data_IF_836145725147
#
_entry.id   IF_836145725147
#
_cell.length_a   1.000
_cell.length_b   1.000
_cell.length_c   1.000
_cell.angle_alpha   90.00
_cell.angle_beta   90.00
_cell.angle_gamma   90.00
#
_symmetry.space_group_name_H-M   'P 1'
#
loop_
_entity.id
_entity.type
_entity.pdbx_description
1 polymer ?
#
# COMPACT_ATOMS: atom_id res chain seq x y z
N UNK A 1 -7.03 38.51 14.38
CA UNK A 1 -7.62 37.40 13.81
C UNK A 1 -8.33 37.07 12.84
N UNK A 2 -7.36 36.39 12.07
CA UNK A 2 -7.25 36.36 10.67
C UNK A 2 -7.70 34.73 10.55
N UNK A 3 -8.98 34.61 9.87
CA UNK A 3 -9.77 33.75 9.35
C UNK A 3 -9.40 32.21 9.37
N UNK A 4 -10.72 31.05 9.81
CA UNK A 4 -10.87 29.71 9.75
C UNK A 4 -10.91 29.50 8.22
N UNK A 5 -11.17 30.81 7.16
CA UNK A 5 -11.20 30.22 5.81
C UNK A 5 -10.05 29.79 5.22
N UNK A 6 -8.68 30.15 5.32
CA UNK A 6 -7.38 30.11 4.77
C UNK A 6 -7.06 28.55 5.21
N UNK A 7 -7.43 28.07 6.25
CA UNK A 7 -7.26 27.16 6.75
C UNK A 7 -8.03 26.11 6.13
N UNK A 8 -9.66 26.30 5.51
CA UNK A 8 -9.49 25.32 4.83
C UNK A 8 -9.35 25.38 3.46
N UNK A 9 -9.02 26.42 3.02
CA UNK A 9 -8.78 26.73 1.61
C UNK A 9 -7.24 25.99 1.22
N UNK A 10 -6.12 26.17 2.30
CA UNK A 10 -4.73 25.10 3.06
C UNK A 10 -5.62 23.63 2.63
N UNK A 11 -6.16 23.12 3.41
CA UNK A 11 -6.96 22.12 3.73
C UNK A 11 -7.54 21.35 1.84
N UNK A 12 -7.91 22.11 1.51
CA UNK A 12 -8.25 22.09 0.16
C UNK A 12 -7.54 21.75 -0.81
N UNK A 13 -6.50 23.11 -0.85
CA UNK A 13 -5.43 22.33 -1.50
C UNK A 13 -4.27 21.66 -1.25
N UNK A 14 -4.26 20.94 -0.26
CA UNK A 14 -3.51 19.44 0.46
C UNK A 14 -4.17 18.83 -0.25
N UNK A 15 -5.68 18.68 0.14
CA UNK A 15 -6.45 17.56 -0.72
C UNK A 15 -6.65 16.91 -1.63
N UNK A 16 -6.32 18.15 -2.57
CA UNK A 16 -6.44 18.25 -4.26
C UNK A 16 -5.12 18.14 -4.83
N UNK A 17 -4.08 18.38 -4.21
CA UNK A 17 -2.80 17.77 -4.65
C UNK A 17 -2.48 16.40 -4.49
N UNK A 18 -2.85 15.96 -3.55
CA UNK A 18 -2.58 14.53 -2.91
C UNK A 18 -3.61 13.73 -3.72
N UNK A 19 -4.96 14.17 -4.01
CA UNK A 19 -5.87 13.72 -5.07
C UNK A 19 -5.15 13.32 -6.69
N UNK A 20 -4.48 14.84 -6.61
CA UNK A 20 -3.99 14.80 -8.22
C UNK A 20 -2.98 14.25 -8.51
N UNK A 21 -2.08 14.07 -7.56
CA UNK A 21 -1.02 12.82 -7.77
C UNK A 21 -1.33 11.35 -7.17
N UNK A 22 -2.44 11.00 -6.76
CA UNK A 22 -2.78 9.61 -6.74
C UNK A 22 -3.76 9.55 -8.40
N UNK A 23 -4.24 10.63 -8.74
CA UNK A 23 -4.78 9.99 -10.48
C UNK A 23 -3.65 10.14 -11.16
N UNK A 24 -2.64 11.06 -11.03
CA UNK A 24 -1.35 10.97 -11.83
C UNK A 24 -1.12 9.37 -11.98
N UNK A 25 -0.63 9.06 -10.39
CA UNK A 25 -0.36 7.82 -10.46
C UNK A 25 -0.88 6.54 -10.96
N UNK A 26 -2.17 6.79 -11.17
CA UNK A 26 -3.02 5.87 -11.23
C UNK A 26 -3.51 6.10 -13.07
N UNK A 27 -3.21 7.60 -14.01
CA UNK A 27 -2.75 7.75 -15.06
C UNK A 27 -3.20 6.78 -16.09
N UNK A 28 -1.93 6.20 -16.05
CA UNK A 28 -1.59 5.19 -17.31
C UNK A 28 -2.40 4.14 -17.43
N UNK A 29 -2.75 3.52 -15.86
CA UNK A 29 -3.54 1.99 -15.91
C UNK A 29 -5.50 3.10 -16.63
N UNK A 30 -5.51 3.95 -16.30
CA UNK A 30 -6.98 4.63 -16.91
C UNK A 30 -7.14 4.24 -18.09
N UNK A 31 -5.83 5.31 -18.81
CA UNK A 31 -6.00 5.49 -20.55
C UNK A 31 -5.44 4.15 -20.73
N UNK A 32 -4.99 3.01 -20.60
CA UNK A 32 -4.52 1.55 -20.56
C UNK A 32 -6.64 1.07 -20.82
N UNK A 33 -6.61 1.38 -19.81
CA UNK A 33 -8.57 0.42 -19.26
C UNK A 33 -9.15 0.99 -20.65
N UNK A 34 -9.23 2.71 -20.81
CA UNK A 34 -10.15 3.34 -21.80
C UNK A 34 -9.42 3.02 -23.40
N UNK A 35 -8.52 2.57 -23.41
CA UNK A 35 -8.08 2.19 -24.97
C UNK A 35 -8.76 0.81 -24.87
N UNK A 36 -8.21 -0.54 -24.01
CA UNK A 36 -8.66 -1.14 -24.20
C UNK A 36 -10.06 -1.86 -24.28
N UNK A 37 -11.13 -0.74 -24.04
CA UNK A 37 -12.34 -1.28 -23.77
C UNK A 37 -12.79 -0.19 -25.49
N UNK A 38 -12.16 0.73 -26.10
CA UNK A 38 -12.27 1.21 -27.24
C UNK A 38 -12.12 -0.04 -27.91
N UNK A 39 -10.79 -0.51 -28.47
CA UNK A 39 -10.56 -1.47 -28.93
C UNK A 39 -11.09 -3.19 -28.80
N UNK A 40 -11.83 -3.72 -27.70
CA UNK A 40 -12.69 -4.23 -27.41
C UNK A 40 -14.12 -4.13 -28.00
N UNK A 41 -14.54 -2.96 -28.18
CA UNK A 41 -15.38 -2.48 -29.22
C UNK A 41 -15.45 -2.43 -30.49
N UNK A 42 -13.98 -1.82 -30.86
CA UNK A 42 -14.16 -1.68 -32.67
C UNK A 42 -13.53 -3.24 -32.86
N UNK A 43 -13.35 -4.48 -32.44
CA UNK A 43 -13.53 -5.78 -32.23
C UNK A 43 -14.43 -6.28 -32.92
N UNK A 44 -15.59 -6.01 -31.79
CA UNK A 44 -16.46 -6.73 -31.74
C UNK A 44 -17.72 -6.30 -32.90
N UNK A 45 -17.41 -4.58 -32.90
CA UNK A 45 -18.75 -4.52 -33.57
C UNK A 45 -18.17 -4.38 -35.40
N UNK A 46 -17.24 -3.86 -35.49
CA UNK A 46 -16.42 -3.36 -37.43
C UNK A 46 -15.68 -5.10 -37.79
N UNK A 47 -15.04 -5.58 -37.06
CA UNK A 47 -14.42 -7.01 -37.55
C UNK A 47 -15.41 -7.92 -37.24
N UNK A 48 -16.28 -8.08 -36.71
CA UNK A 48 -17.05 -9.52 -36.36
C UNK A 48 -18.48 -8.85 -36.36
N UNK A 49 -18.71 -7.55 -37.01
CA UNK A 49 -20.10 -7.31 -37.35
C UNK A 49 -21.07 -7.47 -35.90
N UNK A 50 -20.77 -7.59 -35.01
CA UNK A 50 -21.97 -7.49 -33.67
C UNK A 50 -22.66 -5.91 -33.86
N UNK A 51 -24.19 -6.26 -33.69
CA UNK A 51 -24.69 -4.88 -33.99
C UNK A 51 -24.71 -4.40 -32.55
N UNK A 52 -24.59 -4.69 -31.25
CA UNK A 52 -24.44 -4.19 -30.35
C UNK A 52 -23.57 -4.92 -29.19
N UNK A 53 -22.23 -4.60 -29.28
CA UNK A 53 -20.77 -5.49 -28.77
C UNK A 53 -20.79 -4.61 -26.93
N UNK A 54 -22.09 -4.76 -26.22
CA UNK A 54 -21.81 -4.09 -24.90
C UNK A 54 -20.85 -4.62 -24.18
N UNK A 55 -21.18 -5.84 -24.07
CA UNK A 55 -20.47 -6.87 -22.84
C UNK A 55 -18.54 -6.71 -23.23
N UNK A 56 -18.37 -6.60 -24.80
CA UNK A 56 -17.09 -6.63 -24.78
C UNK A 56 -16.20 -5.51 -24.17
N UNK A 57 -16.02 -4.16 -24.03
CA UNK A 57 -15.40 -2.99 -23.17
C UNK A 57 -15.59 -3.55 -22.20
N UNK A 58 -16.58 -4.12 -21.27
CA UNK A 58 -17.27 -4.47 -19.87
C UNK A 58 -16.07 -5.25 -19.33
N UNK A 59 -16.33 -6.35 -20.53
CA UNK A 59 -15.34 -7.58 -20.16
C UNK A 59 -13.45 -6.65 -19.90
N UNK A 60 -13.24 -6.37 -21.04
CA UNK A 60 -12.21 -5.59 -20.93
C UNK A 60 -11.84 -4.81 -19.77
N UNK A 61 -12.17 -4.01 -19.62
CA UNK A 61 -12.42 -2.80 -18.45
C UNK A 61 -12.55 -3.77 -16.76
N UNK A 62 -13.53 -4.80 -16.51
CA UNK A 62 -13.48 -5.70 -15.13
C UNK A 62 -12.25 -6.39 -14.90
N UNK A 63 -12.00 -7.08 -16.43
CA UNK A 63 -10.96 -8.00 -16.43
C UNK A 63 -9.25 -6.89 -16.45
N UNK A 64 -9.38 -5.77 -16.33
CA UNK A 64 -8.04 -5.01 -16.31
C UNK A 64 -7.92 -4.68 -15.02
N UNK A 65 -9.63 -3.65 -14.88
CA UNK A 65 -9.63 -2.89 -13.83
C UNK A 65 -9.62 -4.07 -12.42
N UNK A 66 -9.92 -4.89 -11.92
CA UNK A 66 -9.49 -6.32 -11.26
C UNK A 66 -8.22 -6.22 -10.90
N UNK A 67 -7.42 -5.95 -12.17
CA UNK A 67 -6.08 -6.78 -12.43
C UNK A 67 -5.16 -5.56 -12.30
N UNK A 68 -5.27 -4.50 -11.48
CA UNK A 68 -4.13 -3.95 -11.56
C UNK A 68 -2.95 -4.33 -10.66
N UNK A 69 -1.86 -4.42 -11.46
CA UNK A 69 -0.55 -4.95 -11.15
C UNK A 69 -0.42 -6.38 -11.30
N UNK A 70 -1.47 -6.98 -12.61
CA UNK A 70 -1.21 -8.23 -12.79
C UNK A 70 -1.15 -8.89 -13.56
N UNK A 71 -0.87 -10.57 -13.35
CA UNK A 71 -0.90 -11.78 -14.52
C UNK A 71 -2.16 -11.80 -15.47
N UNK A 72 -1.77 -12.30 -16.66
CA UNK A 72 -2.44 -12.55 -17.38
C UNK A 72 -2.84 -13.45 -16.46
N UNK A 73 -3.06 -14.54 -16.13
CA UNK A 73 -4.03 -15.83 -15.53
C UNK A 73 -5.31 -15.10 -14.81
N UNK A 74 -5.42 -14.37 -14.02
CA UNK A 74 -6.34 -13.72 -13.09
C UNK A 74 -7.29 -13.25 -14.23
N UNK A 75 -6.61 -11.51 -15.18
CA UNK A 75 -7.71 -11.44 -15.99
C UNK A 75 -8.25 -12.64 -17.10
N UNK A 76 -7.55 -13.96 -17.13
CA UNK A 76 -8.09 -15.03 -17.66
C UNK A 76 -9.32 -15.67 -16.98
N UNK A 77 -9.44 -15.71 -15.54
CA UNK A 77 -10.24 -16.21 -14.62
C UNK A 77 -11.44 -15.19 -14.51
N UNK A 78 -11.21 -14.00 -14.67
CA UNK A 78 -11.96 -12.83 -14.66
C UNK A 78 -12.62 -13.14 -15.67
N UNK A 79 -12.03 -13.16 -17.08
CA UNK A 79 -13.01 -13.18 -18.42
C UNK A 79 -13.90 -14.23 -18.88
N UNK A 80 -13.18 -15.59 -18.09
CA UNK A 80 -14.22 -16.75 -18.34
C UNK A 80 -15.62 -16.73 -17.45
N UNK A 81 -15.29 -15.99 -15.93
CA UNK A 81 -16.12 -15.42 -14.80
C UNK A 81 -17.20 -14.30 -15.71
N UNK A 82 -16.55 -13.80 -16.13
CA UNK A 82 -17.81 -12.66 -16.96
C UNK A 82 -18.49 -13.47 -17.89
N UNK A 83 -17.70 -14.21 -19.01
CA UNK A 83 -18.46 -15.44 -20.00
C UNK A 83 -19.49 -15.95 -19.51
N UNK A 84 -19.19 -16.71 -18.64
CA UNK A 84 -20.11 -17.86 -17.86
C UNK A 84 -21.41 -17.18 -17.14
N UNK A 85 -20.95 -16.26 -16.25
CA UNK A 85 -21.93 -14.84 -15.71
C UNK A 85 -22.74 -14.54 -16.62
N UNK A 86 -23.09 -13.87 -17.84
CA UNK A 86 -23.28 -13.31 -19.18
C UNK A 86 -24.35 -14.66 -19.30
N UNK A 87 -23.39 -15.84 -19.69
CA UNK A 87 -24.04 -17.07 -20.45
C UNK A 87 -25.28 -17.49 -19.28
N UNK A 88 -25.18 -18.30 -18.12
CA UNK A 88 -25.66 -18.45 -17.07
C UNK A 88 -27.18 -17.23 -16.75
N UNK A 89 -26.97 -15.89 -17.23
CA UNK A 89 -27.93 -15.14 -16.80
C UNK A 89 -28.72 -15.13 -18.35
N UNK A 90 -28.72 -15.21 -19.21
CA UNK A 90 -29.25 -15.36 -20.14
C UNK A 90 -30.03 -17.04 -20.56
N UNK A 91 -29.39 -18.44 -20.03
CA UNK A 91 -30.26 -19.20 -19.91
C UNK A 91 -31.61 -18.99 -18.56
N UNK A 92 -31.32 -18.27 -17.62
CA UNK A 92 -32.40 -17.61 -16.92
C UNK A 92 -32.96 -17.36 -17.08
N UNK A 93 -32.93 -15.98 -18.30
CA UNK A 93 -33.81 -14.77 -18.52
C UNK A 93 -34.72 -15.70 -20.07
N UNK A 94 -34.12 -17.20 -20.60
CA UNK A 94 -34.81 -17.68 -22.03
C UNK A 94 -35.83 -18.51 -20.46
N UNK A 95 -35.44 -19.10 -19.68
CA UNK A 95 -36.45 -20.21 -19.16
C UNK A 95 -37.88 -19.16 -18.31
N UNK A 96 -37.48 -18.01 -17.21
CA UNK A 96 -37.90 -17.39 -16.81
C UNK A 96 -38.67 -16.26 -17.21
N UNK A 97 -38.27 -15.77 -18.60
CA UNK A 97 -38.86 -14.21 -18.99
C UNK A 97 -38.30 -13.26 -18.36
N UNK A 98 -39.08 -11.85 -18.63
CA UNK A 98 -38.49 -10.43 -18.60
C UNK A 98 -39.54 -10.18 -17.53
N UNK A 99 -39.40 -9.46 -16.49
CA UNK A 99 -40.14 -8.52 -15.48
C UNK A 99 -39.65 -8.09 -14.13
N UNK A 100 -40.10 -7.22 -13.44
CA UNK A 100 -39.71 -6.71 -12.12
C UNK A 100 -39.15 -7.70 -11.02
N UNK A 101 -40.02 -8.72 -11.09
CA UNK A 101 -39.67 -9.95 -10.14
C UNK A 101 -38.79 -10.83 -10.59
N UNK A 102 -38.96 -11.85 -11.76
CA UNK A 102 -37.84 -12.26 -12.31
C UNK A 102 -36.79 -11.63 -12.50
N UNK A 103 -36.22 -10.07 -12.88
CA UNK A 103 -34.82 -9.28 -12.31
C UNK A 103 -34.55 -9.59 -11.07
N UNK A 104 -35.30 -9.88 -9.82
CA UNK A 104 -35.00 -9.65 -8.73
C UNK A 104 -34.32 -11.09 -8.30
N UNK A 105 -35.35 -12.33 -8.75
CA UNK A 105 -34.64 -13.69 -8.55
C UNK A 105 -33.87 -13.59 -9.33
N UNK A 106 -33.47 -13.42 -10.65
CA UNK A 106 -31.93 -13.65 -11.23
C UNK A 106 -30.95 -12.64 -10.79
N UNK A 107 -31.05 -11.47 -9.96
CA UNK A 107 -30.20 -10.63 -9.55
C UNK A 107 -29.92 -11.10 -8.39
N UNK A 108 -31.05 -12.20 -7.75
CA UNK A 108 -30.44 -12.73 -5.92
C UNK A 108 -30.08 -13.74 -6.27
N UNK A 109 -30.17 -14.83 -7.37
CA UNK A 109 -29.35 -16.11 -7.50
C UNK A 109 -28.31 -15.69 -7.72
N UNK A 110 -27.97 -14.58 -8.80
CA UNK A 110 -26.34 -14.44 -9.19
C UNK A 110 -25.44 -14.00 -8.07
N UNK A 111 -26.00 -13.11 -7.49
CA UNK A 111 -25.08 -12.78 -5.95
C UNK A 111 -25.09 -13.79 -4.77
N UNK A 112 -26.01 -14.49 -4.99
CA UNK A 112 -26.01 -15.79 -3.72
C UNK A 112 -24.81 -17.43 -4.39
N UNK A 113 -24.66 -17.16 -5.88
CA UNK A 113 -23.66 -18.06 -6.23
C UNK A 113 -22.44 -17.30 -5.96
N UNK A 114 -22.80 -15.77 -6.65
CA UNK A 114 -20.93 -14.87 -5.98
C UNK A 114 -20.48 -15.34 -4.86
N UNK A 115 -21.19 -15.50 -3.83
CA UNK A 115 -21.11 -15.26 -2.36
C UNK A 115 -21.11 -16.81 -2.07
N UNK A 116 -21.25 -18.13 -2.56
CA UNK A 116 -20.79 -19.32 -2.08
C UNK A 116 -19.74 -19.77 -2.81
N UNK A 117 -19.42 -18.72 -3.69
CA UNK A 117 -18.27 -19.07 -4.35
C UNK A 117 -16.91 -18.12 -3.95
N UNK A 118 -17.08 -18.11 -2.84
CA UNK A 118 -16.04 -16.85 -1.88
C UNK A 118 -15.87 -15.47 -2.73
N UNK A 119 -16.16 -15.13 -3.79
CA UNK A 119 -16.09 -14.19 -4.35
C UNK A 119 -16.22 -12.72 -3.76
N UNK A 120 -14.93 -12.45 -3.67
CA UNK A 120 -14.76 -10.85 -2.85
C UNK A 120 -15.95 -9.91 -3.55
N UNK A 121 -16.02 -8.85 -2.25
CA UNK A 121 -17.23 -7.96 -2.93
C UNK A 121 -17.26 -7.05 -4.06
N UNK A 122 -16.64 -7.12 -5.30
CA UNK A 122 -16.38 -6.44 -5.90
C UNK A 122 -17.12 -7.23 -7.29
N UNK A 123 -16.78 -8.90 -6.98
CA UNK A 123 -17.20 -9.39 -7.92
C UNK A 123 -18.60 -10.17 -7.58
N UNK A 124 -19.30 -10.21 -6.57
CA UNK A 124 -20.83 -10.03 -6.24
C UNK A 124 -21.58 -8.66 -6.53
N UNK A 125 -20.96 -7.48 -6.87
CA UNK A 125 -21.64 -6.52 -7.62
C UNK A 125 -21.27 -6.31 -9.03
N UNK A 126 -20.26 -6.89 -9.43
CA UNK A 126 -20.53 -6.93 -11.20
C UNK A 126 -21.13 -8.00 -11.55
N UNK A 127 -21.54 -9.31 -10.58
CA UNK A 127 -22.63 -10.19 -11.39
C UNK A 127 -23.98 -9.62 -10.90
N UNK A 128 -24.55 -8.67 -10.12
CA UNK A 128 -25.50 -8.14 -9.84
C UNK A 128 -25.60 -6.78 -11.29
N UNK A 129 -24.72 -6.44 -11.67
CA UNK A 129 -24.78 -5.67 -12.66
C UNK A 129 -24.98 -6.23 -14.11
N UNK A 130 -24.29 -7.04 -14.42
CA UNK A 130 -24.34 -7.77 -15.58
C UNK A 130 -25.71 -8.55 -15.49
N UNK A 131 -26.28 -9.57 -14.75
CA UNK A 131 -27.28 -9.51 -14.49
C UNK A 131 -28.18 -9.19 -14.80
N UNK A 132 -28.36 -7.34 -14.31
CA UNK A 132 -29.39 -6.68 -14.50
C UNK A 132 -29.15 -6.27 -15.93
N UNK A 133 -27.95 -5.76 -16.57
CA UNK A 133 -27.90 -5.70 -17.88
C UNK A 133 -28.49 -6.80 -18.78
N UNK A 134 -28.52 -7.98 -19.01
CA UNK A 134 -28.53 -9.02 -19.54
C UNK A 134 -30.10 -9.25 -19.55
N UNK A 135 -31.28 -9.30 -17.92
CA UNK A 135 -32.14 -9.26 -18.05
C UNK A 135 -33.09 -7.52 -18.77
N UNK A 136 -32.47 -7.00 -18.82
CA UNK A 136 -33.23 -5.58 -18.76
C UNK A 136 -32.77 -5.20 -20.74
N UNK A 137 -31.84 -5.37 -21.32
CA UNK A 137 -31.45 -4.95 -22.57
C UNK A 137 -31.68 -5.15 -23.53
N UNK A 138 -31.60 -6.91 -23.74
CA UNK A 138 -31.90 -7.50 -24.61
C UNK A 138 -32.57 -8.87 -24.80
N UNK A 139 -33.91 -9.06 -25.26
CA UNK A 139 -34.84 -10.17 -24.84
C UNK A 139 -34.36 -11.35 -26.00
N UNK A 140 -33.73 -11.26 -27.02
CA UNK A 140 -33.60 -11.85 -27.78
C UNK A 140 -32.57 -13.39 -27.58
N UNK A 141 -33.04 -14.36 -28.02
CA UNK A 141 -32.57 -15.83 -27.78
C UNK A 141 -31.18 -16.24 -28.48
N UNK A 142 -31.51 -15.62 -29.69
CA UNK A 142 -30.25 -15.73 -30.46
C UNK A 142 -29.20 -14.78 -30.35
N UNK A 143 -28.95 -13.95 -29.41
CA UNK A 143 -27.90 -12.84 -28.75
C UNK A 143 -27.05 -13.27 -27.78
N UNK A 144 -27.20 -14.51 -26.64
CA UNK A 144 -26.71 -15.02 -25.85
C UNK A 144 -25.21 -16.11 -26.81
N UNK A 145 -25.01 -16.05 -27.67
CA UNK A 145 -24.05 -16.33 -28.27
C UNK A 145 -23.25 -15.12 -28.12
N UNK A 146 -23.67 -14.24 -28.91
CA UNK A 146 -22.97 -12.92 -29.21
C UNK A 146 -22.33 -12.08 -28.39
N UNK A 147 -23.07 -12.24 -27.17
CA UNK A 147 -22.95 -11.52 -26.01
C UNK A 147 -21.85 -12.70 -25.07
N UNK A 148 -21.70 -14.12 -25.45
CA UNK A 148 -20.71 -15.00 -24.75
C UNK A 148 -19.49 -14.92 -25.47
N UNK A 149 -19.27 -14.45 -26.87
CA UNK A 149 -18.26 -14.29 -27.71
C UNK A 149 -17.76 -12.78 -27.76
N UNK A 150 -18.29 -11.75 -27.22
CA UNK A 150 -17.94 -10.20 -26.84
C UNK A 150 -17.21 -10.55 -25.31
N UNK A 151 -17.52 -11.28 -24.36
CA UNK A 151 -16.90 -11.54 -23.20
C UNK A 151 -15.91 -11.95 -23.63
N UNK A 152 -15.92 -12.44 -23.94
CA UNK A 152 -14.30 -13.68 -24.64
C UNK A 152 -13.39 -12.78 -25.24
N UNK A 153 -13.89 -11.38 -26.18
CA UNK A 153 -13.53 -10.59 -26.80
C UNK A 153 -12.71 -9.75 -25.94
N UNK A 154 -13.63 -8.98 -25.47
CA UNK A 154 -13.28 -8.26 -24.24
C UNK A 154 -11.86 -8.41 -23.24
N UNK A 155 -11.98 -9.98 -22.95
CA UNK A 155 -11.00 -10.70 -22.15
C UNK A 155 -9.61 -10.81 -22.91
N UNK A 156 -9.51 -11.32 -24.20
CA UNK A 156 -8.39 -11.47 -25.49
C UNK A 156 -7.76 -10.00 -25.53
N UNK A 157 -8.68 -9.06 -25.63
CA UNK A 157 -8.34 -7.50 -25.28
C UNK A 157 -7.28 -6.88 -24.55
N UNK A 158 -8.03 -7.50 -23.40
CA UNK A 158 -7.48 -7.12 -21.89
C UNK A 158 -6.05 -8.03 -21.88
N UNK A 159 -6.39 -9.01 -22.21
CA UNK A 159 -4.85 -10.03 -22.31
C UNK A 159 -3.69 -9.68 -22.99
N UNK A 160 -4.15 -8.90 -23.99
CA UNK A 160 -2.66 -8.15 -25.18
C UNK A 160 -2.71 -6.62 -24.33
N UNK A 161 -3.78 -6.29 -24.31
CA UNK A 161 -3.29 -4.77 -23.64
C UNK A 161 -2.13 -4.87 -22.06
N UNK A 162 -2.25 -6.04 -21.52
CA UNK A 162 -1.58 -6.51 -20.21
C UNK A 162 -0.67 -6.82 -20.90
N UNK A 163 -0.29 -7.69 -21.92
CA UNK A 163 1.21 -8.18 -22.09
C UNK A 163 1.86 -6.43 -23.02
N UNK A 164 1.06 -6.07 -23.52
CA UNK A 164 1.77 -5.10 -24.15
C UNK A 164 2.49 -3.69 -22.90
N UNK A 165 2.26 -3.78 -22.04
CA UNK A 165 2.37 -2.60 -21.10
C UNK A 165 3.04 -3.31 -20.25
N UNK A 166 4.32 -2.54 -19.57
CA UNK A 166 5.48 -3.14 -18.67
C UNK A 166 4.64 -3.10 -17.41
N UNK A 167 4.61 -4.38 -16.53
CA UNK A 167 4.06 -4.46 -15.61
C UNK A 167 4.27 -3.08 -14.80
N UNK A 168 2.85 -2.44 -14.73
CA UNK A 168 3.24 -0.82 -13.54
C UNK A 168 3.97 -0.87 -12.52
N UNK A 169 5.02 -0.15 -12.24
CA UNK A 169 5.89 -0.58 -11.20
C UNK A 169 5.36 -0.64 -10.40
N UNK A 170 5.91 -1.78 -10.03
CA UNK A 170 5.94 -2.83 -8.58
C UNK A 170 5.85 -1.64 -7.55
N UNK A 171 4.95 -1.11 -6.76
CA UNK A 171 5.01 -0.16 -5.81
C UNK A 171 6.55 -0.28 -5.05
N UNK A 172 7.32 0.17 -5.56
CA UNK A 172 8.91 0.05 -4.90
C UNK A 172 8.71 -0.41 -3.18
N UNK A 173 8.90 -1.57 -2.82
CA UNK A 173 8.52 -1.47 -1.00
C UNK A 173 9.77 -0.74 -0.63
N UNK A 174 11.00 -1.35 -1.38
CA UNK A 174 12.10 -0.31 -0.48
C UNK A 174 12.20 1.12 -0.69
N UNK A 175 11.28 1.54 -1.42
CA UNK A 175 11.68 3.07 -1.37
C UNK A 175 10.25 3.37 -0.51
N UNK A 176 9.46 2.90 -0.26
CA UNK A 176 8.54 3.06 0.81
C UNK A 176 9.10 2.96 1.73
N UNK A 177 9.60 1.97 2.18
CA UNK A 177 10.96 1.72 3.44
C UNK A 177 12.00 2.87 3.39
N UNK A 178 12.31 3.40 2.64
CA UNK A 178 13.03 4.63 2.77
C UNK A 178 12.25 5.69 3.12
N UNK A 179 10.90 6.34 2.81
CA UNK A 179 10.63 7.25 2.93
C UNK A 179 10.56 7.35 4.52
N UNK A 180 9.71 6.19 5.20
CA UNK A 180 9.81 5.67 6.57
C UNK A 180 10.70 5.76 7.25
N UNK A 181 12.14 5.50 6.83
CA UNK A 181 13.20 5.87 7.85
C UNK A 181 13.57 7.35 7.52
N UNK A 182 13.86 7.95 6.11
CA UNK A 182 13.70 9.08 6.25
C UNK A 182 13.16 10.14 7.23
N UNK A 183 12.06 9.44 7.52
CA UNK A 183 10.85 10.21 8.66
C UNK A 183 11.70 9.98 9.91
N UNK A 184 11.99 8.76 9.92
CA UNK A 184 12.61 8.33 11.58
C UNK A 184 13.62 9.39 11.85
N UNK A 185 14.48 9.37 10.97
CA UNK A 185 15.53 10.32 11.33
C UNK A 185 15.15 11.85 11.14
N UNK A 186 14.63 12.19 10.37
CA UNK A 186 13.99 13.76 10.48
C UNK A 186 13.11 14.28 12.11
N UNK A 187 12.93 13.17 12.47
CA UNK A 187 11.69 13.08 13.75
C UNK A 187 12.82 12.51 14.66
N UNK A 188 14.04 11.99 14.62
CA UNK A 188 15.38 11.95 15.38
C UNK A 188 15.88 13.38 15.88
N UNK A 189 16.66 13.72 14.44
CA UNK A 189 17.36 15.10 14.44
C UNK A 189 16.58 16.03 15.27
N UNK A 190 14.60 16.41 14.93
CA UNK A 190 14.58 17.29 15.20
C UNK A 190 14.10 17.10 17.10
N UNK A 191 13.79 15.60 17.34
CA UNK A 191 13.47 15.45 18.24
C UNK A 191 15.25 15.92 19.65
N UNK A 192 16.73 15.80 19.11
CA UNK A 192 17.90 16.50 19.27
C UNK A 192 18.28 17.31 19.46
N UNK A 193 17.23 18.47 18.64
CA UNK A 193 17.20 19.75 18.99
C UNK A 193 16.37 20.25 19.99
N UNK A 194 15.51 19.92 19.84
CA UNK A 194 14.40 19.98 21.30
C UNK A 194 14.63 19.90 22.68
N UNK A 195 15.34 18.48 22.85
CA UNK A 195 16.78 18.16 23.90
C UNK A 195 17.05 18.83 24.27
N UNK A 196 18.10 19.59 23.37
CA UNK A 196 19.31 20.59 23.78
C UNK A 196 18.28 22.12 24.26
N UNK A 197 17.35 22.99 23.26
CA UNK A 197 17.23 24.21 23.14
C UNK A 197 16.24 24.10 24.39
N UNK A 198 15.22 23.29 24.67
CA UNK A 198 14.49 23.50 26.04
C UNK A 198 13.05 24.00 25.12
N UNK A 199 12.59 24.08 24.29
CA UNK A 199 11.76 25.19 23.93
C UNK A 199 10.28 24.34 23.93
N UNK A 200 8.97 24.77 24.47
CA UNK A 200 7.83 23.82 24.31
C UNK A 200 7.45 24.21 22.74
N UNK A 201 7.44 25.39 22.18
CA UNK A 201 6.45 25.08 20.90
C UNK A 201 7.06 24.51 19.79
N UNK A 202 8.31 24.57 19.95
CA UNK A 202 8.99 23.16 18.62
C UNK A 202 8.86 21.95 19.27
N UNK A 203 8.37 21.87 20.39
CA UNK A 203 8.69 20.32 21.06
C UNK A 203 6.84 19.55 20.60
N UNK A 204 6.01 20.52 21.00
CA UNK A 204 4.83 20.32 20.67
C UNK A 204 4.50 20.32 18.96
N UNK A 205 4.73 21.15 18.14
CA UNK A 205 5.07 21.28 16.58
C UNK A 205 5.69 19.65 16.24
N UNK A 206 6.81 19.50 16.74
CA UNK A 206 7.09 17.76 16.60
C UNK A 206 6.72 16.86 16.63
N UNK A 207 6.07 16.57 17.85
CA UNK A 207 4.65 16.13 18.42
C UNK A 207 3.38 15.55 17.44
N UNK A 208 3.15 16.60 16.54
CA UNK A 208 2.01 17.06 16.21
C UNK A 208 2.31 15.96 14.78
N UNK A 209 3.62 16.22 14.05
CA UNK A 209 4.20 15.54 13.25
C UNK A 209 4.52 14.10 13.23
N UNK A 210 5.05 14.17 14.37
CA UNK A 210 5.24 12.55 14.29
C UNK A 210 4.09 11.82 14.32
N UNK A 211 2.65 12.08 14.97
CA UNK A 211 1.15 11.84 15.07
C UNK A 211 0.89 11.82 13.53
N UNK A 212 1.44 12.68 12.73
CA UNK A 212 0.87 12.29 10.76
C UNK A 212 1.23 11.46 10.58
N UNK A 213 2.22 10.25 10.98
CA UNK A 213 2.56 9.23 10.61
C UNK A 213 2.13 7.95 9.97
N UNK A 214 1.00 8.21 10.64
CA UNK A 214 -0.32 6.32 10.30
C UNK A 214 -0.40 6.46 8.75
N UNK A 215 -0.08 7.38 7.93
CA UNK A 215 -0.26 6.90 6.76
C UNK A 215 0.85 6.52 5.91
N UNK A 216 2.01 6.48 6.01
CA UNK A 216 3.13 5.91 5.79
C UNK A 216 3.39 4.68 6.19
N UNK A 217 3.20 3.87 7.65
CA UNK A 217 2.57 2.76 7.61
C UNK A 217 1.64 2.09 6.76
N UNK A 218 0.93 2.89 6.60
CA UNK A 218 -0.17 2.14 5.95
C UNK A 218 0.04 1.76 4.06
N UNK A 219 1.01 2.98 3.75
CA UNK A 219 1.13 2.79 2.18
C UNK A 219 2.32 1.71 2.08
N UNK A 220 3.46 1.63 3.65
CA UNK A 220 4.44 0.51 3.42
C UNK A 220 4.11 -0.70 3.16
N UNK A 221 2.98 -1.05 4.19
CA UNK A 221 2.28 -2.42 4.30
C UNK A 221 1.66 -2.50 3.05
N UNK A 222 1.10 -1.83 2.83
CA UNK A 222 0.07 -2.08 1.59
C UNK A 222 1.15 -2.14 0.45
N UNK A 223 2.64 -1.52 0.09
CA UNK A 223 3.42 -1.81 -0.98
C UNK A 223 4.21 -3.42 -0.78
N UNK A 224 4.04 -3.81 0.29
CA UNK A 224 4.66 -5.13 1.00
C UNK A 224 3.66 -6.18 0.32
N UNK A 225 2.27 -5.86 0.81
CA UNK A 225 1.21 -6.74 0.57
C UNK A 225 1.56 -7.12 -1.25
N UNK A 226 1.36 -5.83 -1.55
CA UNK A 226 1.38 -5.79 -3.36
C UNK A 226 2.29 -6.94 -3.71
N UNK A 227 3.52 -6.58 -3.07
CA UNK A 227 4.87 -7.48 -3.45
C UNK A 227 4.88 -8.68 -3.28
N UNK A 228 4.52 -9.31 -1.90
CA UNK A 228 4.15 -10.50 -1.43
C UNK A 228 2.96 -11.39 -2.61
N UNK A 229 2.23 -10.80 -2.87
CA UNK A 229 0.91 -10.84 -4.06
C UNK A 229 1.56 -11.51 -5.46
N UNK A 230 2.37 -10.97 -5.88
CA UNK A 230 3.20 -11.18 -7.23
C UNK A 230 4.25 -12.24 -6.84
N UNK A 231 4.59 -12.51 -5.66
CA UNK A 231 5.57 -13.73 -5.35
C UNK A 231 4.94 -14.91 -5.29
N UNK A 232 3.88 -14.89 -4.52
CA UNK A 232 3.13 -16.40 -4.07
C UNK A 232 2.45 -16.91 -5.67
N UNK A 233 1.62 -16.18 -6.43
CA UNK A 233 1.28 -16.44 -7.70
C UNK A 233 2.47 -16.57 -8.97
N UNK A 234 3.66 -16.38 -8.95
CA UNK A 234 4.48 -17.21 -10.03
C UNK A 234 5.18 -18.01 -9.64
N UNK A 235 5.44 -19.21 -10.70
CA UNK A 235 6.42 -20.43 -10.67
C UNK A 235 7.69 -20.02 -11.47
N UNK A 236 7.63 -19.23 -12.15
CA UNK A 236 8.83 -18.18 -12.73
C UNK A 236 9.44 -17.30 -12.26
N UNK A 237 9.36 -16.51 -11.36
CA UNK A 237 9.94 -15.55 -10.12
C UNK A 237 10.61 -16.38 -9.14
N UNK A 238 10.66 -18.00 -8.64
CA UNK A 238 11.39 -18.34 -7.65
C UNK A 238 12.51 -17.84 -7.25
N UNK A 239 13.32 -17.22 -8.23
CA UNK A 239 14.80 -16.84 -8.24
C UNK A 239 14.60 -15.38 -7.38
N UNK A 240 13.56 -14.48 -7.63
CA UNK A 240 13.10 -13.13 -6.70
C UNK A 240 12.64 -13.07 -5.47
N UNK A 241 11.67 -14.95 -4.95
CA UNK A 241 10.98 -14.72 -3.69
C UNK A 241 11.75 -14.46 -2.65
N UNK A 242 13.14 -14.20 -2.49
CA UNK A 242 14.07 -14.60 -1.34
C UNK A 242 14.38 -12.85 -1.12
N UNK A 243 14.04 -11.90 -2.34
CA UNK A 243 14.31 -10.53 -2.29
C UNK A 243 13.13 -9.96 -1.96
N UNK A 244 12.29 -10.61 -2.42
CA UNK A 244 10.81 -9.62 -1.66
C UNK A 244 10.51 -10.60 -0.58
N UNK A 245 10.85 -11.62 -0.09
CA UNK A 245 10.44 -11.62 1.08
C UNK A 245 11.32 -11.39 2.45
N UNK A 246 12.54 -10.94 2.06
CA UNK A 246 13.33 -10.15 2.94
C UNK A 246 12.76 -8.71 2.78
N UNK A 247 12.31 -8.33 2.43
CA UNK A 247 11.54 -6.75 1.95
C UNK A 247 10.87 -6.73 2.67
N UNK A 248 9.54 -7.92 3.14
CA UNK A 248 8.64 -7.95 3.70
C UNK A 248 8.56 -7.77 4.97
N UNK A 249 9.77 -8.88 5.07
CA UNK A 249 10.19 -8.72 6.89
C UNK A 249 11.06 -7.59 6.79
N UNK A 250 10.83 -6.47 6.19
CA UNK A 250 11.61 -5.84 6.81
C UNK A 250 10.90 -4.38 7.57
N UNK A 251 9.15 -4.97 7.04
CA UNK A 251 8.18 -3.93 7.28
C UNK A 251 7.56 -3.74 8.59
N UNK A 252 7.99 -4.84 9.29
CA UNK A 252 7.49 -4.64 11.13
C UNK A 252 8.82 -4.26 11.92
N UNK A 253 9.80 -4.51 11.91
CA UNK A 253 10.75 -3.74 12.31
C UNK A 253 10.99 -2.05 12.04
N UNK A 254 10.24 -1.74 10.71
CA UNK A 254 10.51 -0.51 10.49
C UNK A 254 9.09 0.22 11.24
N UNK A 255 8.24 -0.26 11.24
CA UNK A 255 6.80 -0.05 11.80
C UNK A 255 7.28 0.36 12.88
N UNK A 256 7.87 -1.11 13.99
CA UNK A 256 8.24 -0.47 15.29
C UNK A 256 9.21 0.38 15.53
N UNK A 257 10.64 0.42 14.63
CA UNK A 257 11.16 1.54 14.78
C UNK A 257 10.38 2.71 14.99
N UNK A 258 9.36 3.17 14.01
CA UNK A 258 8.22 4.22 13.54
C UNK A 258 7.39 4.34 15.12
N UNK A 259 7.58 3.84 15.47
CA UNK A 259 6.61 3.85 16.83
C UNK A 259 7.10 4.18 17.51
N UNK A 260 7.99 3.44 18.53
CA UNK A 260 9.70 4.06 19.02
C UNK A 260 9.42 5.16 19.02
N UNK A 261 10.10 5.49 18.11
CA UNK A 261 10.35 6.93 17.88
C UNK A 261 9.22 8.04 17.96
N UNK A 262 7.83 7.53 18.08
CA UNK A 262 6.94 8.47 18.19
C UNK A 262 6.79 8.19 19.89
N UNK A 263 6.90 7.84 20.40
CA UNK A 263 7.12 7.41 22.09
C UNK A 263 8.42 8.35 22.55
N UNK A 264 9.42 8.39 21.80
CA UNK A 264 10.65 9.15 22.39
C UNK A 264 10.40 10.71 22.14
N UNK A 265 9.64 11.53 20.93
CA UNK A 265 8.99 12.61 20.41
C UNK A 265 8.27 12.63 21.81
N UNK A 266 7.25 12.09 21.66
CA UNK A 266 6.33 12.39 23.39
C UNK A 266 7.09 12.58 24.87
N UNK A 267 7.81 11.67 24.86
CA UNK A 267 9.30 11.62 26.14
C UNK A 267 9.42 13.18 26.32
N UNK A 268 9.94 13.66 25.09
CA UNK A 268 11.00 14.64 25.06
C UNK A 268 9.93 15.78 25.05
N UNK A 269 8.58 15.83 24.12
CA UNK A 269 7.84 16.85 24.29
C UNK A 269 7.55 17.32 25.74
N UNK A 270 7.24 15.87 26.60
CA UNK A 270 6.68 16.16 28.11
C UNK A 270 7.58 16.55 29.00
N UNK A 271 8.73 16.09 28.80
CA UNK A 271 10.10 16.90 29.65
C UNK A 271 10.26 18.46 29.11
N UNK A 272 10.40 18.77 28.02
CA UNK A 272 10.05 19.81 27.71
C UNK A 272 9.08 21.05 28.27
N UNK A 273 7.99 20.15 27.80
CA UNK A 273 6.86 21.14 28.68
C UNK A 273 6.98 20.96 30.34
N UNK A 274 7.66 20.08 31.02
CA UNK A 274 7.89 20.17 32.88
C UNK A 274 9.32 20.93 33.04
N UNK A 275 10.19 21.51 31.84
CA UNK A 275 11.50 22.32 32.29
C UNK A 275 11.83 21.22 32.76
N UNK A 276 11.78 19.95 32.53
CA UNK A 276 12.55 18.78 33.16
C UNK A 276 14.14 18.71 32.13
N UNK A 277 15.39 19.01 32.39
CA UNK A 277 16.35 18.76 31.64
C UNK A 277 16.67 17.43 31.44
N UNK A 278 17.02 17.42 29.82
CA UNK A 278 17.27 16.17 29.61
C UNK A 278 18.69 15.85 29.00
N UNK A 279 19.68 14.76 29.71
CA UNK A 279 21.47 14.97 29.17
C UNK A 279 21.60 15.35 28.07
N UNK A 280 22.50 16.47 28.00
CA UNK A 280 23.46 16.53 26.62
C UNK A 280 23.69 14.96 26.02
N UNK A 281 24.31 14.52 26.26
CA UNK A 281 24.60 13.08 25.64
C UNK A 281 23.51 12.17 25.17
N UNK A 282 21.92 12.37 25.67
CA UNK A 282 21.15 11.69 25.12
C UNK A 282 20.43 12.67 24.17
N UNK A 283 20.85 13.71 23.81
CA UNK A 283 20.51 14.42 22.78
C UNK A 283 21.85 14.27 21.40
N UNK A 284 23.01 13.88 21.81
CA UNK A 284 24.01 13.83 20.88
C UNK A 284 23.47 12.21 20.44
N UNK A 285 23.23 11.58 21.27
CA UNK A 285 23.26 9.69 21.17
C UNK A 285 21.41 9.60 19.76
N UNK A 286 20.69 10.81 20.11
CA UNK A 286 19.67 11.03 19.42
C UNK A 286 20.19 11.21 17.86
N UNK A 287 21.31 12.16 17.89
CA UNK A 287 21.99 13.11 16.57
C UNK A 287 22.29 11.62 15.84
N UNK A 288 23.00 10.85 16.50
CA UNK A 288 23.91 9.91 16.18
C UNK A 288 23.41 9.07 15.48
N UNK A 289 22.24 8.98 16.25
CA UNK A 289 20.74 7.53 15.61
C UNK A 289 20.29 8.54 14.52
N UNK A 290 19.77 9.54 14.19
CA UNK A 290 19.32 9.98 13.18
C UNK A 290 20.34 9.83 11.99
N UNK A 291 21.59 9.97 11.91
CA UNK A 291 22.67 9.74 11.05
C UNK A 291 22.27 7.84 10.88
N UNK A 292 22.76 7.73 11.49
CA UNK A 292 22.36 5.70 11.30
C UNK A 292 21.16 5.51 10.48
N UNK A 293 20.24 6.34 10.73
CA UNK A 293 18.88 5.95 9.91
C UNK A 293 19.27 6.46 8.44
N UNK A 294 19.66 7.67 8.77
CA UNK A 294 19.58 8.15 7.06
C UNK A 294 20.63 7.26 6.54
N UNK A 295 21.81 6.43 6.64
CA UNK A 295 22.62 5.39 6.11
C UNK A 295 21.73 4.49 5.78
N UNK A 296 20.51 3.86 7.12
CA UNK A 296 19.75 3.19 6.43
C UNK A 296 19.18 3.38 5.62
N UNK A 297 18.23 4.13 5.29
CA UNK A 297 17.55 4.93 4.60
C UNK A 297 18.01 5.34 3.12
N UNK A 298 19.11 5.46 3.03
CA UNK A 298 20.00 5.66 1.34
C UNK A 298 20.11 4.47 0.89
N UNK A 299 20.28 3.24 1.62
CA UNK A 299 20.70 2.02 1.38
C UNK A 299 19.35 1.73 0.72
N UNK A 300 18.21 1.73 1.55
CA UNK A 300 16.71 1.51 0.99
C UNK A 300 16.51 1.85 -0.21
N UNK A 301 16.87 3.33 -0.33
CA UNK A 301 16.05 4.16 -1.21
C UNK A 301 17.15 3.50 -2.43
N UNK A 302 18.39 3.05 -2.53
CA UNK A 302 19.44 2.56 -3.86
C UNK A 302 18.92 1.21 -3.97
N UNK A 303 17.33 1.13 -3.62
CA UNK A 303 17.58 -0.51 -3.68
C UNK A 303 18.02 -2.00 -3.26
N UNK A 304 18.78 -1.84 -2.04
CA UNK A 304 20.07 -2.62 -1.51
C UNK A 304 19.41 -2.85 -0.25
N UNK A 305 20.17 -4.03 0.54
CA UNK A 305 19.41 -4.04 1.85
C UNK A 305 20.67 -3.60 2.27
N UNK A 306 20.07 -2.45 3.86
CA UNK A 306 20.93 -1.89 4.27
C UNK A 306 22.22 -2.64 5.45
N UNK A 307 22.68 -3.71 5.04
CA UNK A 307 23.78 -3.70 5.73
C UNK A 307 25.38 -3.08 5.93
N UNK A 308 25.33 -2.31 5.07
CA UNK A 308 26.64 -1.06 5.15
C UNK A 308 26.56 -0.02 5.95
N UNK A 309 25.21 -0.23 6.40
CA UNK A 309 24.51 0.72 7.85
C UNK A 309 24.72 -0.13 9.40
N UNK A 310 24.87 -1.08 9.20
CA UNK A 310 25.24 -2.02 10.55
C UNK A 310 25.94 -1.19 11.46
N UNK A 311 27.31 -1.23 11.29
CA UNK A 311 28.08 -0.52 11.97
C UNK A 311 28.02 0.49 12.64
N UNK A 312 27.44 1.60 12.02
CA UNK A 312 26.89 2.57 12.19
C UNK A 312 25.78 2.36 13.49
N UNK A 313 24.67 1.75 13.16
CA UNK A 313 23.58 1.09 14.16
C UNK A 313 24.00 0.65 15.29
N UNK A 314 24.99 0.05 15.04
CA UNK A 314 25.90 -0.44 16.23
C UNK A 314 26.93 0.26 17.55
N UNK A 315 27.40 1.25 16.46
CA UNK A 315 28.13 2.14 17.30
C UNK A 315 27.39 3.46 18.42
N UNK A 316 25.57 3.17 17.82
CA UNK A 316 24.90 4.24 18.59
C UNK A 316 24.59 2.79 19.59
N UNK A 317 24.16 1.79 19.47
CA UNK A 317 23.85 1.01 20.42
C UNK A 317 25.00 0.88 21.44
N UNK A 318 26.16 0.62 21.25
CA UNK A 318 26.63 0.31 22.08
C UNK A 318 27.38 1.43 22.91
N UNK A 319 27.46 2.83 22.41
CA UNK A 319 27.38 4.21 22.98
C UNK A 319 26.21 4.84 24.10
N UNK A 320 24.62 3.81 23.71
CA UNK A 320 23.54 4.03 24.86
C UNK A 320 24.14 3.22 26.22
N UNK A 321 25.52 2.52 26.12
CA UNK A 321 25.86 2.01 27.64
C UNK A 321 26.79 2.94 28.13
N UNK A 322 27.12 4.27 27.86
CA UNK A 322 28.24 5.03 28.15
C UNK A 322 27.40 5.90 29.16
N UNK A 323 26.97 6.22 28.31
CA UNK A 323 25.79 7.61 29.00
C UNK A 323 26.09 7.42 30.21
N UNK A 324 25.64 8.27 31.06
CA UNK A 324 24.88 8.74 32.29
C UNK A 324 23.55 8.52 32.43
N UNK A 325 23.35 7.46 33.47
CA UNK A 325 21.71 7.33 33.90
C UNK A 325 20.84 8.95 34.05
N UNK A 326 19.48 9.32 33.57
CA UNK A 326 18.76 10.36 34.38
C UNK A 326 18.60 10.04 35.55
N UNK A 327 18.00 11.19 36.25
CA UNK A 327 17.61 10.82 36.83
C UNK A 327 16.28 11.18 37.54
N UNK A 328 15.63 11.35 36.21
CA UNK A 328 14.20 11.34 36.02
C UNK A 328 14.02 10.43 35.12
N UNK A 329 12.69 9.69 35.61
CA UNK A 329 11.49 8.38 34.99
C UNK A 329 11.69 9.10 33.33
N UNK A 330 11.55 10.40 32.97
CA UNK A 330 11.20 10.59 31.65
C UNK A 330 12.66 10.56 30.97
N UNK A 331 13.88 10.84 31.55
CA UNK A 331 14.83 10.62 31.09
C UNK A 331 15.60 8.96 30.45
N UNK A 332 15.16 8.60 31.47
CA UNK A 332 15.28 6.76 31.87
C UNK A 332 14.41 6.29 30.59
N UNK A 333 13.28 6.57 30.28
CA UNK A 333 12.40 5.93 28.98
C UNK A 333 13.08 6.61 27.89
N UNK A 334 13.70 8.19 28.13
CA UNK A 334 13.99 8.65 26.53
C UNK A 334 15.45 7.09 26.23
N UNK A 335 16.19 6.77 26.87
CA UNK A 335 17.04 6.60 26.64
C UNK A 335 16.86 4.63 26.07
N UNK A 336 15.81 4.14 27.04
CA UNK A 336 15.38 2.79 26.86
C UNK A 336 14.49 2.97 25.40
N UNK A 337 14.02 4.30 24.92
CA UNK A 337 13.31 4.20 23.67
C UNK A 337 14.51 3.93 22.40
N UNK A 338 15.84 4.95 22.63
CA UNK A 338 16.65 4.70 21.81
C UNK A 338 17.29 3.82 21.64
N UNK A 339 17.31 2.71 23.15
CA UNK A 339 18.01 1.42 22.62
C UNK A 339 16.73 0.66 21.96
N UNK A 340 15.05 0.76 22.28
CA UNK A 340 14.68 0.02 21.19
C UNK A 340 14.80 0.42 19.90
N UNK A 341 14.69 1.29 19.50
CA UNK A 341 14.92 2.16 18.17
C UNK A 341 16.28 1.38 17.36
N UNK A 342 17.61 1.44 18.22
CA UNK A 342 18.21 0.67 17.53
C UNK A 342 18.37 -0.93 17.44
N UNK A 343 17.68 -1.53 17.87
CA UNK A 343 16.95 -3.10 18.28
C UNK A 343 16.49 -2.93 16.53
N UNK A 344 15.64 -2.31 16.49
CA UNK A 344 14.72 -2.42 15.46
C UNK A 344 15.26 -2.24 14.10
N UNK A 345 16.02 -0.93 13.74
CA UNK A 345 16.99 -0.80 13.12
C UNK A 345 18.03 -1.99 12.85
N UNK A 346 18.70 -2.42 13.69
CA UNK A 346 19.62 -4.23 13.43
C UNK A 346 18.72 -4.94 13.08
N UNK A 347 17.24 -5.22 13.05
CA UNK A 347 16.71 -6.15 12.40
C UNK A 347 16.45 -5.42 10.80
N UNK A 348 16.23 -4.16 10.91
CA UNK A 348 16.29 -4.13 9.22
C UNK A 348 17.32 -3.95 8.34
N UNK A 349 18.56 -3.85 9.28
CA UNK A 349 20.01 -4.15 8.55
C UNK A 349 19.98 -6.32 7.93
N UNK A 350 19.23 -6.63 8.67
CA UNK A 350 19.31 -8.11 8.44
C UNK A 350 19.78 -8.86 9.68
N UNK A 351 20.00 -8.23 10.56
CA UNK A 351 20.39 -8.99 11.93
C UNK A 351 18.85 -9.94 12.51
N UNK A 352 19.34 -10.94 13.24
CA UNK A 352 18.60 -11.86 14.13
C UNK A 352 17.64 -11.05 15.57
N UNK A 353 16.78 -11.21 15.77
CA UNK A 353 15.96 -10.71 16.86
C UNK A 353 16.79 -11.02 18.24
N UNK A 354 17.13 -12.06 18.52
CA UNK A 354 18.53 -12.09 19.54
C UNK A 354 19.93 -11.33 19.47
N UNK A 355 20.12 -11.98 18.40
CA UNK A 355 21.31 -11.13 18.24
C UNK A 355 21.48 -9.68 18.22
N UNK A 356 20.41 -8.86 17.53
CA UNK A 356 20.27 -7.75 17.81
C UNK A 356 19.91 -6.67 19.05
N UNK A 357 19.44 -7.72 20.59
CA UNK A 357 18.88 -7.28 21.38
C UNK A 357 20.41 -7.34 22.29
N UNK A 358 20.94 -8.81 22.10
CA UNK A 358 22.54 -8.93 22.43
C UNK A 358 23.42 -8.44 21.87
N UNK A 359 23.67 -7.38 20.77
CA UNK A 359 24.18 -6.97 20.30
C UNK A 359 24.68 -5.49 21.44
N UNK A 360 23.11 -4.78 22.11
CA UNK A 360 23.55 -4.00 22.77
C UNK A 360 24.07 -4.28 24.60
N UNK A 361 24.92 -4.31 24.80
CA UNK A 361 25.40 -3.88 26.06
C UNK A 361 24.35 -3.20 26.88
N UNK A 362 24.31 -4.23 28.36
CA UNK A 362 23.61 -3.16 29.32
C UNK A 362 23.94 -2.37 29.99
N UNK A 363 22.74 -0.78 30.03
CA UNK A 363 23.17 0.54 30.52
C UNK A 363 24.61 0.32 32.00
N UNK A 364 25.18 1.73 31.81
CA UNK A 364 26.00 1.94 32.97
C UNK A 364 24.59 1.29 34.09
N UNK A 365 25.41 1.13 34.86
CA UNK A 365 24.65 0.94 36.83
C UNK A 365 24.80 2.45 37.28
#
# INVERSE_FOLDING_TARGET
MEAPLDRLWERSRLSVRGRVQRWRGKLFAIVQCAIAAGVAWWVAADLLEHDTPFFAPIAAVVSLGTSYGQRHRRIVEVALGVAIGVFVADVLVIWIGSGAWQLALIVGLAMSTALLLDAGTLFVTQAAVQSIVVATLVPEPDAALTRWTDALIGGAVALVAATAVPAAPLRRPREQAAKVAHKIAELLRAASHVMLDGEPDPALDLLADARATDRMVRELQAAADEGMSVVRSSPFRRRHRAGVRRMVELVDPLDRALRSTRVLVRQTAVATYRHRPVPSSYADLTADLALAVEAVADELAAERLPEAARPQVLAVGQATSLVERSESLAGDAILAQLRSIVVDLLLVTGMGQLESTDALPPPRR
#
